data_IF_392252363182
#
_entry.id   IF_392252363182
#
_cell.length_a   1.000
_cell.length_b   1.000
_cell.length_c   1.000
_cell.angle_alpha   90.00
_cell.angle_beta   90.00
_cell.angle_gamma   90.00
#
_symmetry.space_group_name_H-M   'P 1'
#
loop_
_entity.id
_entity.type
_entity.pdbx_description
1 polymer ?
#
# COMPACT_ATOMS: atom_id res chain seq x y z
N UNK A 1 3.10 8.92 -41.90
CA UNK A 1 3.58 8.69 -40.84
C UNK A 1 2.08 8.59 -40.10
N UNK A 2 1.29 8.06 -40.05
CA UNK A 2 -0.10 8.02 -39.16
C UNK A 2 0.00 7.01 -37.94
N UNK A 3 1.38 6.87 -37.49
CA UNK A 3 1.51 5.70 -36.30
C UNK A 3 1.29 7.02 -35.10
N UNK A 4 1.80 8.32 -34.87
CA UNK A 4 1.35 9.38 -34.13
C UNK A 4 -0.31 9.22 -33.46
N UNK A 5 -1.10 9.30 -34.07
CA UNK A 5 -2.36 9.75 -33.82
C UNK A 5 -3.29 8.78 -33.33
N UNK A 6 -2.84 6.96 -33.53
CA UNK A 6 -3.10 5.99 -33.50
C UNK A 6 -2.76 5.81 -31.82
N UNK A 7 -1.27 6.11 -31.60
CA UNK A 7 -0.30 6.11 -30.23
C UNK A 7 -1.46 7.30 -29.26
N UNK A 8 -1.90 8.57 -29.65
CA UNK A 8 -2.57 9.60 -29.08
C UNK A 8 -3.58 9.12 -28.41
N UNK A 9 -4.56 8.27 -28.86
CA UNK A 9 -6.24 7.79 -28.98
C UNK A 9 -5.81 6.70 -27.71
N UNK A 10 -4.66 6.19 -27.65
CA UNK A 10 -4.66 4.48 -26.72
C UNK A 10 -3.94 5.28 -25.14
N UNK A 11 -3.44 6.03 -25.08
CA UNK A 11 -3.01 6.78 -23.80
C UNK A 11 -4.08 7.67 -23.06
N UNK A 12 -4.37 7.29 -21.93
CA UNK A 12 -5.05 8.43 -21.48
C UNK A 12 -4.59 9.63 -21.19
N UNK A 13 -3.23 9.82 -21.35
CA UNK A 13 -1.97 10.85 -21.14
C UNK A 13 -1.88 11.20 -22.84
N UNK A 14 -1.88 12.58 -23.20
CA UNK A 14 -1.55 12.65 -24.61
C UNK A 14 -0.14 12.16 -24.87
N UNK A 15 0.47 11.13 -25.14
CA UNK A 15 1.75 11.17 -25.43
C UNK A 15 2.39 9.83 -24.47
N UNK A 16 3.41 8.76 -25.45
CA UNK A 16 4.16 8.14 -24.55
C UNK A 16 5.16 9.19 -23.77
N UNK A 17 5.21 9.10 -22.49
CA UNK A 17 6.45 10.23 -21.78
C UNK A 17 5.72 11.29 -21.13
N UNK A 18 4.66 11.78 -21.14
CA UNK A 18 3.73 12.57 -20.55
C UNK A 18 3.34 12.28 -19.42
N UNK A 19 3.01 10.61 -18.81
CA UNK A 19 3.28 11.19 -18.02
C UNK A 19 4.02 10.65 -16.75
N UNK A 20 3.73 11.61 -15.77
CA UNK A 20 4.68 11.16 -14.58
C UNK A 20 3.95 11.00 -13.44
N UNK A 21 4.01 9.94 -12.85
CA UNK A 21 3.52 9.92 -11.72
C UNK A 21 4.52 9.62 -10.62
N UNK A 22 4.57 10.22 -9.04
CA UNK A 22 4.98 10.64 -7.80
C UNK A 22 4.40 9.72 -6.83
N UNK A 23 5.15 9.14 -6.45
CA UNK A 23 4.61 8.26 -4.95
C UNK A 23 5.93 7.62 -4.35
N UNK A 24 5.61 7.05 -3.46
CA UNK A 24 6.77 6.92 -2.01
C UNK A 24 7.79 6.38 -2.93
N UNK A 25 8.95 6.17 -2.49
CA UNK A 25 10.08 5.51 -2.94
C UNK A 25 10.13 3.74 -2.75
N UNK A 26 9.47 3.13 -2.35
CA UNK A 26 9.10 2.19 -1.62
C UNK A 26 7.66 1.74 -1.87
N UNK A 27 6.76 2.22 -2.31
CA UNK A 27 4.96 1.90 -2.25
C UNK A 27 5.59 0.68 -3.55
N UNK A 28 4.24 -0.15 -3.17
CA UNK A 28 3.61 -1.20 -3.88
C UNK A 28 3.83 -1.45 -5.21
N UNK A 29 3.25 -0.37 -5.51
CA UNK A 29 2.80 0.06 -6.87
C UNK A 29 4.03 0.21 -8.10
N UNK A 30 5.20 0.61 -6.89
CA UNK A 30 6.97 0.92 -8.02
C UNK A 30 7.40 -0.43 -7.75
N UNK A 31 7.39 -1.17 -6.46
CA UNK A 31 8.28 -2.21 -6.04
C UNK A 31 7.76 -3.53 -6.54
N UNK A 32 6.84 -3.48 -6.48
CA UNK A 32 5.83 -5.39 -6.67
C UNK A 32 5.44 -5.31 -7.79
N UNK A 33 4.89 -4.26 -8.58
CA UNK A 33 3.73 -4.63 -9.68
C UNK A 33 4.89 -4.84 -11.06
N UNK A 34 6.38 -5.42 -11.43
CA UNK A 34 6.77 -5.78 -12.48
C UNK A 34 7.04 -4.85 -13.57
N UNK A 35 6.91 -3.60 -12.83
CA UNK A 35 6.90 -2.29 -13.93
C UNK A 35 5.94 -2.21 -14.68
N UNK A 36 4.68 -2.67 -14.34
CA UNK A 36 3.28 -2.37 -14.87
C UNK A 36 3.44 -1.25 -15.38
N UNK A 37 3.41 0.30 -14.52
CA UNK A 37 3.43 1.28 -14.55
C UNK A 37 4.16 1.83 -15.85
N UNK A 38 5.38 1.22 -16.19
CA UNK A 38 6.26 1.59 -17.13
C UNK A 38 5.57 0.70 -18.37
N UNK A 39 5.59 -0.47 -18.53
CA UNK A 39 5.45 -1.56 -19.48
C UNK A 39 3.91 -1.40 -19.96
N UNK A 40 3.19 -0.72 -19.48
CA UNK A 40 1.56 -0.86 -19.28
C UNK A 40 0.55 0.73 -19.65
N UNK A 41 1.11 1.21 -18.92
CA UNK A 41 1.00 2.88 -18.81
C UNK A 41 1.72 3.81 -19.20
N UNK A 42 2.84 3.36 -19.79
CA UNK A 42 3.96 4.28 -20.04
C UNK A 42 4.28 5.45 -19.46
N UNK A 43 3.96 5.19 -18.37
CA UNK A 43 4.81 6.41 -17.31
C UNK A 43 5.92 6.17 -16.89
N UNK A 44 6.44 7.52 -16.75
CA UNK A 44 7.70 7.66 -15.72
C UNK A 44 7.73 7.89 -14.54
N UNK A 45 8.51 7.76 -13.66
CA UNK A 45 8.20 7.79 -12.15
C UNK A 45 8.85 8.75 -11.70
N UNK A 46 8.69 9.72 -10.46
CA UNK A 46 9.35 10.57 -9.72
C UNK A 46 9.21 9.95 -8.30
N UNK A 47 10.66 9.45 -7.69
CA UNK A 47 10.24 8.78 -6.58
C UNK A 47 10.68 10.26 -5.33
N UNK A 48 9.52 10.12 -4.27
CA UNK A 48 9.32 11.03 -3.59
C UNK A 48 9.91 10.30 -2.02
N UNK A 49 10.84 10.89 -1.48
CA UNK A 49 11.68 10.32 -0.04
C UNK A 49 10.32 10.29 1.34
N UNK A 50 9.64 9.57 2.14
CA UNK A 50 8.82 9.19 3.13
C UNK A 50 9.90 9.01 4.03
N UNK A 51 9.16 9.03 5.49
CA UNK A 51 9.32 8.44 6.50
C UNK A 51 8.24 7.38 6.89
N UNK A 52 9.37 6.38 7.21
CA UNK A 52 8.02 5.21 7.53
C UNK A 52 6.82 5.14 6.09
N UNK A 53 7.40 5.24 5.03
CA UNK A 53 6.40 4.86 3.88
C UNK A 53 5.32 6.58 3.81
N UNK A 54 5.75 7.34 4.86
CA UNK A 54 4.85 8.72 4.57
C UNK A 54 5.33 9.78 3.86
N UNK A 55 5.16 10.23 2.60
CA UNK A 55 5.79 11.31 2.05
C UNK A 55 4.77 12.63 2.69
N UNK A 56 6.05 13.44 3.08
CA UNK A 56 5.37 15.38 3.10
C UNK A 56 4.88 15.83 1.94
N UNK A 57 3.96 16.33 2.10
CA UNK A 57 3.26 17.54 1.36
C UNK A 57 4.26 18.20 0.84
N UNK A 58 5.53 18.96 1.05
CA UNK A 58 6.60 19.70 0.66
C UNK A 58 7.32 19.04 -0.02
N UNK A 59 7.87 18.05 0.25
CA UNK A 59 8.64 17.23 -0.96
C UNK A 59 8.19 16.74 -1.82
N UNK A 60 6.84 16.05 -1.49
CA UNK A 60 5.84 16.08 -3.18
C UNK A 60 5.52 17.21 -4.87
N UNK A 61 5.02 18.33 -3.84
CA UNK A 61 5.27 20.10 -4.47
C UNK A 61 6.47 19.70 -4.74
N UNK A 62 7.58 20.06 -4.60
CA UNK A 62 9.48 19.73 -4.80
C UNK A 62 9.67 18.86 -5.96
N UNK A 63 8.82 17.86 -6.04
CA UNK A 63 8.99 16.73 -7.62
C UNK A 63 8.06 17.21 -8.21
N UNK A 64 7.04 17.75 -8.51
CA UNK A 64 6.77 18.22 -9.44
C UNK A 64 7.02 19.11 -10.49
N UNK A 65 7.03 18.59 -11.67
CA UNK A 65 7.73 19.16 -12.81
C UNK A 65 6.42 20.11 -13.13
N UNK A 66 6.82 21.29 -13.82
CA UNK A 66 5.85 22.25 -14.50
C UNK A 66 6.80 22.27 -15.87
N UNK A 67 6.30 22.27 -16.81
CA UNK A 67 6.70 21.96 -18.31
C UNK A 67 6.20 23.50 -18.86
N UNK A 68 5.83 24.76 -17.67
CA UNK A 68 6.02 25.83 -18.66
C UNK A 68 7.01 26.64 -18.43
N UNK A 69 7.72 27.31 -19.38
CA UNK A 69 8.94 27.70 -19.21
C UNK A 69 10.18 26.55 -19.74
N UNK A 70 9.84 24.99 -20.19
CA UNK A 70 10.84 24.61 -19.99
C UNK A 70 11.48 23.83 -21.55
N UNK A 71 10.84 24.69 -22.36
CA UNK A 71 10.70 24.40 -23.57
C UNK A 71 10.38 22.89 -24.04
N UNK A 72 9.29 22.27 -23.32
CA UNK A 72 9.24 20.36 -23.25
C UNK A 72 10.43 19.71 -23.42
N UNK A 73 11.08 20.28 -22.87
CA UNK A 73 12.61 19.05 -22.07
C UNK A 73 12.32 18.50 -21.36
N UNK A 74 11.23 18.41 -20.49
CA UNK A 74 10.45 17.44 -19.67
C UNK A 74 8.89 17.36 -19.62
N UNK A 75 8.54 16.31 -19.29
CA UNK A 75 7.06 16.10 -18.83
C UNK A 75 6.43 17.05 -17.93
N UNK A 76 5.10 17.29 -17.78
CA UNK A 76 4.36 17.14 -16.98
C UNK A 76 4.08 16.72 -15.86
N UNK A 77 4.41 16.82 -14.60
CA UNK A 77 3.12 15.90 -13.46
C UNK A 77 1.66 15.68 -14.16
N UNK A 78 1.66 14.35 -13.67
CA UNK A 78 -0.22 14.53 -14.30
C UNK A 78 -0.47 13.36 -13.24
N UNK A 79 0.28 12.62 -12.27
CA UNK A 79 -0.49 12.46 -11.05
C UNK A 79 0.12 12.08 -9.84
N UNK A 80 -0.27 12.41 -8.88
CA UNK A 80 0.22 11.70 -7.13
C UNK A 80 0.01 10.49 -6.90
N UNK A 81 0.51 9.47 -6.31
CA UNK A 81 -0.46 8.23 -5.51
C UNK A 81 0.28 7.91 -4.49
N UNK A 82 -0.23 8.51 -3.26
CA UNK A 82 0.17 7.49 -1.97
C UNK A 82 -0.91 6.31 -1.42
N UNK A 83 0.50 5.62 -0.74
CA UNK A 83 -0.19 4.11 -0.37
C UNK A 83 -0.43 3.99 1.19
N UNK A 84 -1.81 3.97 1.73
CA UNK A 84 -2.58 3.47 3.01
C UNK A 84 -2.99 2.95 3.43
N UNK A 85 -2.92 1.65 4.66
CA UNK A 85 -1.13 1.97 4.75
C UNK A 85 -0.11 1.52 3.74
N UNK A 86 1.25 2.59 4.71
CA UNK A 86 2.05 1.81 3.94
C UNK A 86 3.00 0.18 4.41
N UNK A 87 3.42 -0.04 3.23
CA UNK A 87 3.64 -1.98 3.45
C UNK A 87 4.61 -1.60 4.02
N UNK A 88 6.00 -0.73 2.91
CA UNK A 88 7.42 -1.26 3.62
C UNK A 88 7.48 0.07 4.58
N UNK A 89 6.64 0.43 4.86
CA UNK A 89 6.82 1.52 6.27
C UNK A 89 6.72 1.03 7.56
N UNK A 90 5.77 -0.69 7.89
CA UNK A 90 5.66 -1.18 8.57
C UNK A 90 3.99 -1.11 9.11
N UNK A 91 3.14 -0.87 8.08
CA UNK A 91 1.64 -0.29 8.37
C UNK A 91 1.44 0.94 8.31
N UNK A 92 2.32 1.70 8.97
CA UNK A 92 2.08 3.26 8.68
C UNK A 92 0.93 4.09 8.07
N UNK A 93 0.03 4.68 8.62
CA UNK A 93 -0.81 5.44 8.61
C UNK A 93 -0.57 6.93 7.90
N UNK A 94 -1.05 7.45 7.17
CA UNK A 94 -1.09 8.71 7.08
C UNK A 94 -2.36 9.63 7.46
N UNK A 95 -1.62 10.88 8.08
CA UNK A 95 -2.32 11.57 8.73
C UNK A 95 -3.24 12.49 8.07
N UNK A 96 -4.45 12.94 8.75
CA UNK A 96 -6.02 13.40 7.82
C UNK A 96 -5.13 14.86 6.74
N UNK A 97 -4.31 15.73 7.74
CA UNK A 97 -3.77 16.66 7.47
C UNK A 97 -2.89 16.24 6.18
N UNK A 98 -1.70 15.41 6.59
CA UNK A 98 -1.05 14.88 5.06
C UNK A 98 -1.99 14.67 3.44
N UNK A 99 -2.72 13.34 4.21
CA UNK A 99 -3.23 13.02 2.38
C UNK A 99 -4.28 14.27 1.90
N UNK A 100 -4.98 15.33 2.72
CA UNK A 100 -5.45 16.68 2.23
C UNK A 100 -4.48 17.27 1.59
N UNK A 101 -3.46 17.99 2.24
CA UNK A 101 -2.56 18.25 1.50
C UNK A 101 -1.90 17.94 0.55
N UNK A 102 -1.06 16.72 0.49
CA UNK A 102 -1.08 16.04 -1.01
C UNK A 102 -1.92 16.05 -1.89
N UNK A 103 -3.06 15.99 -1.72
CA UNK A 103 -4.59 15.95 -3.13
C UNK A 103 -4.48 17.46 -3.43
N UNK A 104 -4.40 18.63 -2.27
CA UNK A 104 -4.09 19.85 -2.70
C UNK A 104 -3.56 20.11 -3.58
N UNK A 105 -2.03 19.62 -3.38
CA UNK A 105 -0.93 19.90 -4.37
C UNK A 105 -1.13 19.06 -5.27
N UNK A 106 -1.61 18.24 -5.53
CA UNK A 106 -1.89 17.15 -6.86
C UNK A 106 -2.58 18.26 -7.69
N UNK A 107 -4.38 18.73 -7.43
CA UNK A 107 -5.13 19.55 -7.34
C UNK A 107 -4.50 21.19 -8.11
N UNK A 108 -4.04 21.71 -7.44
CA UNK A 108 -3.03 23.02 -7.68
C UNK A 108 -2.03 22.80 -8.91
N UNK A 109 -1.48 21.73 -9.00
CA UNK A 109 -0.83 21.62 -10.29
C UNK A 109 -0.90 20.54 -11.08
N UNK A 110 -2.28 20.55 -11.58
CA UNK A 110 -3.03 19.63 -12.62
C UNK A 110 -2.77 18.36 -12.39
N UNK A 111 -2.14 17.73 -11.30
CA UNK A 111 -1.95 16.30 -11.54
C UNK A 111 -3.11 15.73 -10.52
N UNK A 112 -4.10 14.08 -10.93
CA UNK A 112 -4.36 13.25 -10.51
C UNK A 112 -4.24 12.88 -9.57
N UNK A 113 -5.00 12.26 -8.35
CA UNK A 113 -4.66 11.70 -7.29
C UNK A 113 -5.39 10.63 -7.11
N UNK A 114 -4.39 9.50 -6.44
CA UNK A 114 -4.86 8.19 -6.20
C UNK A 114 -4.09 7.82 -4.51
N UNK A 115 -5.29 6.76 -4.23
CA UNK A 115 -5.05 6.15 -3.08
C UNK A 115 -4.56 5.29 -3.37
N UNK A 116 -3.41 4.12 -3.15
CA UNK A 116 -3.47 2.37 -3.10
C UNK A 116 -3.87 2.51 -1.63
N UNK A 117 -5.09 2.09 -1.30
CA UNK A 117 -5.58 1.64 -0.06
C UNK A 117 -5.79 0.53 0.04
N UNK A 118 -5.02 -0.29 -0.05
CA UNK A 118 -4.43 -2.23 -0.32
C UNK A 118 -5.15 -2.70 1.41
N UNK A 119 -4.92 -1.53 2.37
CA UNK A 119 -5.19 -1.49 3.75
C UNK A 119 -5.70 -0.20 4.51
N UNK A 120 -6.79 0.34 3.40
CA UNK A 120 -7.11 0.92 4.11
C UNK A 120 -8.16 1.45 5.53
N UNK A 121 -8.99 0.32 5.41
CA UNK A 121 -9.73 -0.22 6.29
C UNK A 121 -8.89 -0.24 8.27
N UNK A 122 -7.69 -0.77 7.86
CA UNK A 122 -6.65 -1.12 8.88
C UNK A 122 -6.44 0.79 9.15
N UNK A 123 -5.82 1.09 7.99
CA UNK A 123 -5.66 2.67 8.64
C UNK A 123 -6.91 3.76 9.13
N UNK A 124 -8.44 2.99 8.68
CA UNK A 124 -9.26 3.53 9.03
C UNK A 124 -9.62 3.05 10.56
N UNK A 125 -9.20 1.88 11.13
CA UNK A 125 -9.36 1.64 12.59
C UNK A 125 -8.53 2.41 13.06
N UNK A 126 -7.44 2.39 12.81
CA UNK A 126 -6.00 2.59 13.47
C UNK A 126 -6.40 4.63 13.39
N UNK A 127 -6.57 4.76 12.60
CA UNK A 127 -6.48 6.68 12.79
C UNK A 127 -8.10 6.96 12.77
N UNK A 128 -9.19 6.54 13.34
CA UNK A 128 -10.69 6.35 13.58
C UNK A 128 -10.78 7.39 12.49
N UNK A 129 -10.63 7.67 11.10
CA UNK A 129 -10.91 8.35 10.55
C UNK A 129 -11.43 7.48 9.36
N UNK A 130 -13.00 7.71 9.25
CA UNK A 130 -13.50 7.12 8.05
C UNK A 130 -12.77 6.71 6.46
N UNK A 131 -13.31 5.42 5.76
CA UNK A 131 -12.08 5.63 4.36
C UNK A 131 -12.37 6.77 3.44
N UNK A 132 -13.95 6.51 3.75
CA UNK A 132 -14.75 7.77 2.89
C UNK A 132 -14.36 8.97 3.20
N UNK A 133 -13.38 9.90 4.54
CA UNK A 133 -13.05 10.97 4.54
C UNK A 133 -11.62 11.00 4.10
N UNK A 134 -11.26 10.06 4.42
CA UNK A 134 -10.01 9.81 3.29
C UNK A 134 -9.26 10.20 2.01
N UNK A 135 -10.51 9.12 1.75
CA UNK A 135 -10.74 9.35 -0.28
C UNK A 135 -11.41 10.54 -0.95
N UNK A 136 -12.18 11.55 -0.18
CA UNK A 136 -12.39 12.46 -0.14
C UNK A 136 -12.25 13.48 -1.10
N UNK A 137 -10.90 13.44 -1.04
CA UNK A 137 -9.97 14.60 -1.94
C UNK A 137 -9.39 13.97 -3.28
N UNK A 138 -9.38 12.71 -2.96
CA UNK A 138 -8.94 12.05 -3.89
C UNK A 138 -9.57 11.42 -5.27
N UNK A 139 -9.23 11.59 -6.49
CA UNK A 139 -9.57 11.54 -7.93
C UNK A 139 -10.33 9.89 -7.54
N UNK A 140 -9.28 9.36 -7.03
CA UNK A 140 -9.66 7.70 -7.23
C UNK A 140 -9.18 7.00 -6.26
N UNK A 141 -9.06 5.48 -5.46
CA UNK A 141 -8.50 4.62 -4.62
C UNK A 141 -8.87 3.39 -4.83
N UNK A 142 -7.76 2.65 -4.86
CA UNK A 142 -7.97 0.92 -5.26
C UNK A 142 -7.74 0.66 -3.40
N UNK A 143 -8.45 -0.81 -3.61
CA UNK A 143 -9.41 -1.11 -2.22
C UNK A 143 -8.99 -2.75 -2.33
N UNK A 144 -8.53 -3.16 -1.33
CA UNK A 144 -8.23 -5.00 -1.53
C UNK A 144 -9.50 -5.43 -0.46
N UNK A 145 -9.65 -6.71 -0.43
CA UNK A 145 -10.68 -7.33 -0.26
C UNK A 145 -10.32 -8.81 0.44
N UNK A 146 -8.66 -8.98 -0.04
CA UNK A 146 -8.13 -10.18 0.37
C UNK A 146 -7.35 -10.35 1.18
N UNK A 147 -6.86 -9.24 1.74
CA UNK A 147 -6.03 -9.09 3.21
C UNK A 147 -6.69 -9.50 4.48
N UNK A 148 -6.63 -8.10 5.41
CA UNK A 148 -7.21 -7.89 6.26
C UNK A 148 -8.92 -8.22 6.56
N UNK A 149 -9.48 -7.83 5.53
CA UNK A 149 -11.00 -8.44 5.42
C UNK A 149 -11.19 -10.01 5.26
N UNK A 150 -10.20 -10.37 4.37
CA UNK A 150 -10.40 -12.20 4.41
C UNK A 150 -11.40 -12.84 3.28
N UNK A 151 -11.65 -11.70 2.49
CA UNK A 151 -11.75 -12.05 1.53
C UNK A 151 -10.97 -12.51 0.84
N UNK A 152 -11.83 -14.05 -0.09
CA UNK A 152 -10.72 -14.88 -0.97
C UNK A 152 -9.53 -14.89 -2.16
N UNK A 153 -10.28 -13.86 -2.72
CA UNK A 153 -10.26 -13.07 -4.12
C UNK A 153 -10.67 -11.79 -4.18
N UNK A 154 -9.58 -10.49 -5.02
CA UNK A 154 -10.35 -9.25 -5.00
C UNK A 154 -9.32 -7.73 -4.74
N UNK A 155 -10.04 -6.80 -5.56
CA UNK A 155 -10.06 -5.43 -5.18
C UNK A 155 -11.00 -4.76 -6.06
N UNK A 156 -11.42 -3.39 -5.21
CA UNK A 156 -12.07 -2.77 -5.41
C UNK A 156 -11.50 -1.64 -6.21
N UNK A 157 -11.74 -0.96 -7.27
CA UNK A 157 -11.55 0.48 -7.91
C UNK A 157 -13.05 1.35 -7.29
N UNK A 158 -12.50 2.54 -6.83
CA UNK A 158 -13.34 3.23 -6.30
C UNK A 158 -13.37 4.93 -7.33
N UNK A 159 -13.95 5.20 -7.95
CA UNK A 159 -13.20 6.84 -8.20
C UNK A 159 -15.11 7.05 -8.94
N UNK A 160 -14.72 8.79 -9.83
CA UNK A 160 -16.07 9.04 -10.48
C UNK A 160 -16.53 8.12 -11.87
N UNK A 161 -17.51 8.30 -12.45
CA UNK A 161 -18.31 7.39 -13.18
C UNK A 161 -17.44 7.14 -14.38
N UNK A 162 -16.84 8.15 -14.76
CA UNK A 162 -15.98 8.51 -15.89
C UNK A 162 -14.99 7.62 -15.64
N UNK A 163 -13.81 7.83 -14.81
CA UNK A 163 -12.90 6.71 -14.09
C UNK A 163 -13.45 5.46 -14.22
N UNK A 164 -14.46 5.17 -13.74
CA UNK A 164 -14.98 3.93 -13.70
C UNK A 164 -15.04 2.98 -14.59
N UNK A 165 -15.90 3.87 -15.72
CA UNK A 165 -16.10 3.64 -17.24
C UNK A 165 -14.95 3.24 -18.28
N UNK A 166 -13.67 3.82 -17.83
CA UNK A 166 -12.21 3.73 -18.32
C UNK A 166 -11.58 2.61 -17.32
N UNK A 167 -11.34 2.49 -16.86
CA UNK A 167 -11.03 1.36 -16.09
C UNK A 167 -11.78 0.18 -16.45
N UNK A 168 -13.32 -0.16 -16.52
CA UNK A 168 -13.93 -1.20 -16.66
C UNK A 168 -12.80 -1.97 -18.62
N UNK A 169 -13.14 -1.08 -19.03
CA UNK A 169 -12.31 -1.34 -20.21
C UNK A 169 -11.07 -2.13 -20.16
N UNK A 170 -10.27 -1.52 -19.09
CA UNK A 170 -8.90 -1.78 -19.00
C UNK A 170 -8.75 -3.05 -18.11
N UNK A 171 -9.71 -3.11 -17.40
CA UNK A 171 -9.90 -4.47 -16.57
C UNK A 171 -10.82 -5.85 -17.55
N UNK A 172 -11.00 -5.36 -18.69
CA UNK A 172 -11.53 -6.49 -19.78
C UNK A 172 -10.17 -6.65 -20.51
N UNK A 173 -9.54 -6.02 -20.93
CA UNK A 173 -8.27 -6.10 -21.51
C UNK A 173 -7.26 -6.25 -20.65
N UNK A 174 -7.23 -6.38 -19.47
CA UNK A 174 -6.02 -7.44 -18.49
C UNK A 174 -6.16 -8.81 -18.18
N UNK A 175 -7.78 -8.90 -18.93
CA UNK A 175 -7.95 -10.53 -18.11
C UNK A 175 -8.87 -10.57 -17.09
N UNK A 176 -9.40 -9.67 -16.26
CA UNK A 176 -9.71 -9.28 -15.40
C UNK A 176 -11.46 -9.38 -15.23
N UNK A 177 -11.69 -9.00 -16.96
CA UNK A 177 -13.40 -9.17 -16.80
C UNK A 177 -13.99 -10.66 -16.32
N UNK A 178 -13.79 -11.23 -15.52
CA UNK A 178 -14.53 -12.31 -14.68
C UNK A 178 -16.35 -12.71 -15.15
N UNK A 179 -16.77 -13.10 -15.44
CA UNK A 179 -18.35 -13.52 -15.35
C UNK A 179 -18.34 -14.62 -14.84
N UNK A 180 -19.87 -14.04 -13.93
CA UNK A 180 -20.53 -14.87 -13.32
C UNK A 180 -19.43 -14.59 -11.25
N UNK A 181 -19.18 -13.70 -11.36
CA UNK A 181 -18.26 -13.25 -10.49
C UNK A 181 -18.93 -13.57 -9.10
N UNK A 182 -20.47 -13.43 -8.95
CA UNK A 182 -21.12 -13.45 -7.68
C UNK A 182 -20.77 -13.82 -6.77
N UNK A 183 -19.86 -15.37 -6.87
CA UNK A 183 -19.68 -16.06 -5.98
C UNK A 183 -18.65 -15.55 -4.52
N UNK A 184 -17.47 -14.34 -5.86
CA UNK A 184 -16.64 -13.63 -5.74
C UNK A 184 -17.24 -12.10 -4.86
N UNK A 185 -18.18 -11.98 -5.38
CA UNK A 185 -18.86 -10.65 -4.44
C UNK A 185 -19.15 -10.90 -3.24
N UNK A 186 -20.27 -12.08 -3.39
CA UNK A 186 -20.86 -12.46 -1.93
C UNK A 186 -19.57 -12.24 -0.95
N UNK A 187 -18.61 -12.80 -1.24
CA UNK A 187 -17.53 -12.81 -0.12
C UNK A 187 -17.26 -11.45 0.02
N UNK A 188 -17.03 -10.63 -0.57
CA UNK A 188 -16.26 -9.49 -0.42
C UNK A 188 -17.52 -8.67 0.32
N UNK A 189 -18.44 -8.33 -0.11
CA UNK A 189 -19.40 -8.05 0.85
C UNK A 189 -19.75 -8.56 2.27
N UNK A 190 -19.52 -10.15 2.20
CA UNK A 190 -19.62 -10.01 3.75
C UNK A 190 -18.41 -9.93 4.63
N UNK A 191 -17.18 -9.77 3.78
CA UNK A 191 -16.33 -9.20 4.39
C UNK A 191 -16.00 -7.57 5.15
N UNK A 192 -16.74 -7.14 3.95
CA UNK A 192 -16.79 -5.58 4.54
C UNK A 192 -18.15 -5.61 5.45
N UNK A 193 -18.98 -6.30 5.91
CA UNK A 193 -20.24 -6.06 6.48
C UNK A 193 -19.54 -6.58 8.38
N UNK A 194 -18.62 -7.61 8.18
CA UNK A 194 -18.30 -8.42 9.04
C UNK A 194 -17.04 -8.43 9.74
N UNK A 195 -15.83 -7.75 8.82
CA UNK A 195 -14.71 -7.89 9.33
C UNK A 195 -13.85 -6.78 9.21
N UNK A 196 -14.33 -5.62 9.18
CA UNK A 196 -13.76 -4.21 9.27
C UNK A 196 -13.59 -3.72 10.99
N UNK A 197 -14.88 -4.10 11.69
CA UNK A 197 -14.57 -3.44 12.90
C UNK A 197 -13.28 -4.67 13.85
N UNK A 198 -13.27 -6.02 13.47
CA UNK A 198 -12.54 -7.04 14.13
C UNK A 198 -10.83 -6.50 13.47
N UNK A 199 -10.64 -5.87 12.69
CA UNK A 199 -9.05 -5.47 12.37
C UNK A 199 -8.54 -4.82 13.67
N UNK A 200 -8.99 -4.47 14.55
CA UNK A 200 -9.16 -3.55 15.36
C UNK A 200 -7.94 -5.09 16.84
N UNK A 201 -8.70 -6.22 16.93
CA UNK A 201 -7.72 -7.58 17.39
C UNK A 201 -6.33 -8.02 16.49
N UNK A 202 -6.32 -7.39 15.25
CA UNK A 202 -5.29 -7.70 14.22
C UNK A 202 -4.43 -6.79 15.04
N UNK A 203 -4.55 -5.55 15.12
CA UNK A 203 -3.57 -4.42 15.46
C UNK A 203 -3.02 -4.51 17.19
N UNK A 204 -4.10 -4.81 17.86
CA UNK A 204 -3.67 -5.15 19.13
C UNK A 204 -2.41 -6.50 19.33
N UNK A 205 -2.90 -7.51 18.68
CA UNK A 205 -2.06 -8.26 18.88
C UNK A 205 -0.52 -8.41 18.09
N UNK A 206 -0.78 -7.59 16.96
CA UNK A 206 0.32 -6.84 16.34
C UNK A 206 1.06 -6.31 17.79
N UNK A 207 0.74 -5.10 18.33
CA UNK A 207 1.25 -4.40 19.35
C UNK A 207 1.69 -4.90 20.27
N UNK A 208 1.25 -6.10 20.53
CA UNK A 208 1.10 -7.44 21.98
C UNK A 208 2.65 -8.44 21.92
N UNK A 209 2.69 -8.46 20.26
CA UNK A 209 3.93 -9.48 19.68
C UNK A 209 5.27 -8.15 19.80
N UNK A 210 4.71 -6.68 19.47
CA UNK A 210 6.03 -5.86 18.91
C UNK A 210 6.59 -5.10 20.19
N UNK A 211 5.60 -5.22 21.31
CA UNK A 211 5.53 -5.01 22.64
C UNK A 211 6.64 -5.72 23.67
N UNK A 212 6.32 -7.30 23.57
CA UNK A 212 7.02 -8.23 23.90
C UNK A 212 8.78 -8.31 23.40
N UNK A 213 8.89 -8.09 22.10
CA UNK A 213 10.07 -7.98 21.38
C UNK A 213 10.94 -7.05 21.85
N UNK A 214 10.26 -5.78 22.25
CA UNK A 214 10.88 -4.63 22.59
C UNK A 214 11.42 -4.63 23.73
N UNK A 215 10.99 -5.86 24.45
CA UNK A 215 11.87 -6.01 25.81
C UNK A 215 13.13 -7.13 25.71
N UNK A 216 13.09 -7.51 24.52
CA UNK A 216 14.17 -8.75 24.53
C UNK A 216 15.63 -8.31 23.68
N UNK A 217 16.40 -8.04 23.99
CA UNK A 217 18.11 -7.24 23.77
C UNK A 217 18.03 -7.96 22.24
N UNK A 218 17.76 -9.00 21.74
CA UNK A 218 18.23 -9.23 20.39
C UNK A 218 17.50 -8.82 19.35
N UNK A 219 16.29 -8.16 19.60
CA UNK A 219 15.54 -7.62 18.65
C UNK A 219 15.09 -5.88 18.60
N UNK A 220 15.20 -5.15 17.94
CA UNK A 220 14.93 -4.09 17.59
C UNK A 220 13.68 -3.82 16.80
N UNK A 221 12.83 -2.97 17.50
CA UNK A 221 11.28 -3.23 17.11
C UNK A 221 11.36 -1.38 17.48
N UNK A 222 10.61 -0.81 16.46
CA UNK A 222 10.16 0.67 16.57
C UNK A 222 8.39 1.01 16.74
N UNK A 223 8.09 0.79 18.09
CA UNK A 223 6.72 0.67 18.44
C UNK A 223 5.58 1.95 17.82
N UNK A 224 6.47 2.76 17.73
CA UNK A 224 5.83 4.09 16.86
C UNK A 224 5.45 3.48 15.92
N UNK A 225 5.81 2.63 15.33
CA UNK A 225 5.89 2.76 13.43
C UNK A 225 4.75 1.47 13.48
N UNK A 226 4.45 0.59 14.48
CA UNK A 226 3.09 -0.30 14.75
C UNK A 226 1.53 0.00 15.00
N UNK A 227 1.71 0.80 13.88
CA UNK A 227 0.21 1.59 13.79
C UNK A 227 -0.94 0.77 13.57
N UNK A 228 -0.71 -0.48 13.13
CA UNK A 228 -1.49 -1.83 12.54
C UNK A 228 -1.35 -2.73 12.73
N UNK A 229 -1.81 -4.17 11.73
CA UNK A 229 -1.40 -5.38 12.05
C UNK A 229 0.20 -5.60 11.40
N UNK A 230 0.91 -5.06 11.56
CA UNK A 230 2.31 -5.81 10.86
C UNK A 230 3.57 -4.70 11.86
N UNK A 231 4.43 -5.77 12.06
CA UNK A 231 5.48 -5.73 13.17
C UNK A 231 6.69 -6.38 12.19
N UNK A 232 7.74 -4.95 12.15
CA UNK A 232 8.84 -4.80 11.34
C UNK A 232 10.16 -5.15 12.59
N UNK A 233 11.05 -6.20 12.15
CA UNK A 233 11.47 -6.80 13.61
C UNK A 233 12.76 -6.83 12.64
N UNK A 234 13.71 -5.37 13.71
CA UNK A 234 14.95 -5.57 13.24
C UNK A 234 15.72 -6.89 14.14
N UNK A 235 16.75 -7.79 13.78
CA UNK A 235 17.33 -8.87 14.24
C UNK A 235 18.90 -8.34 13.83
N UNK A 236 19.79 -9.12 14.45
CA UNK A 236 21.49 -9.46 14.17
C UNK A 236 22.11 -9.17 12.98
N UNK A 237 22.84 -8.34 12.12
CA UNK A 237 23.57 -8.27 10.91
C UNK A 237 23.37 -10.04 10.36
N UNK A 238 22.41 -10.31 9.37
CA UNK A 238 22.89 -11.64 8.55
C UNK A 238 21.47 -12.70 9.34
N UNK A 239 20.80 -12.09 10.51
CA UNK A 239 20.36 -13.06 11.40
C UNK A 239 18.91 -13.60 10.64
N UNK A 240 18.06 -12.71 9.90
CA UNK A 240 16.58 -12.52 9.31
C UNK A 240 16.29 -14.27 8.97
N UNK A 241 17.26 -14.69 7.92
CA UNK A 241 16.84 -16.09 7.31
C UNK A 241 17.62 -17.21 8.38
N UNK A 242 18.23 -16.95 9.29
CA UNK A 242 18.10 -18.43 10.72
C UNK A 242 17.15 -18.19 11.32
N UNK A 243 16.59 -17.05 12.06
CA UNK A 243 15.37 -16.67 12.05
C UNK A 243 14.16 -17.50 12.10
N UNK A 244 13.58 -17.07 10.83
CA UNK A 244 12.81 -17.42 9.77
C UNK A 244 12.75 -19.28 9.86
N UNK A 245 14.26 -19.54 9.32
CA UNK A 245 14.16 -20.82 9.22
C UNK A 245 14.28 -21.51 10.92
N UNK A 246 14.28 -21.06 11.92
CA UNK A 246 13.92 -21.53 13.60
C UNK A 246 12.52 -21.25 13.62
N UNK A 247 11.16 -20.27 13.21
CA UNK A 247 10.28 -19.51 13.33
C UNK A 247 9.22 -20.53 12.20
N UNK A 248 9.78 -20.94 11.41
CA UNK A 248 8.99 -22.67 10.62
C UNK A 248 9.16 -23.56 11.48
N UNK A 249 10.07 -24.08 11.68
CA UNK A 249 10.22 -25.46 12.88
C UNK A 249 9.42 -25.54 13.79
N UNK A 250 8.94 -24.10 14.59
CA UNK A 250 8.06 -23.88 15.54
C UNK A 250 6.45 -23.65 15.04
N UNK A 251 6.12 -23.85 13.20
CA UNK A 251 5.01 -23.72 12.93
C UNK A 251 4.54 -22.10 12.65
N UNK A 252 5.56 -20.99 12.50
CA UNK A 252 5.41 -19.99 12.95
C UNK A 252 6.24 -19.34 11.44
N UNK A 253 4.98 -18.65 10.66
CA UNK A 253 5.42 -18.04 9.35
C UNK A 253 5.29 -16.44 9.54
N UNK A 254 7.13 -16.27 8.70
CA UNK A 254 7.07 -14.60 8.78
C UNK A 254 7.80 -13.99 7.68
N UNK A 255 8.08 -13.49 7.00
CA UNK A 255 8.74 -13.03 6.30
C UNK A 255 9.92 -12.31 6.24
N UNK A 256 11.07 -12.55 5.34
CA UNK A 256 12.47 -12.07 5.14
C UNK A 256 12.04 -10.53 4.30
N UNK A 257 12.75 -9.42 4.84
CA UNK A 257 12.46 -7.98 3.92
C UNK A 257 14.10 -7.71 3.60
N UNK A 258 15.10 -8.11 4.24
CA UNK A 258 16.42 -7.93 4.15
C UNK A 258 17.29 -9.41 5.23
N UNK A 259 18.38 -8.87 5.01
CA UNK A 259 19.78 -9.33 5.66
C UNK A 259 19.60 -9.71 7.27
N UNK A 260 18.43 -8.63 7.98
CA UNK A 260 18.70 -8.35 9.41
C UNK A 260 17.07 -8.26 9.42
N UNK A 261 16.41 -7.76 8.91
CA UNK A 261 15.05 -7.57 8.70
C UNK A 261 13.66 -9.23 8.71
N UNK A 262 13.30 -8.82 10.15
CA UNK A 262 11.98 -9.51 9.25
C UNK A 262 10.84 -8.74 9.33
N UNK A 263 9.37 -9.46 8.67
CA UNK A 263 7.83 -9.02 9.11
C UNK A 263 7.13 -9.72 9.41
N UNK A 264 6.45 -9.59 10.56
CA UNK A 264 5.13 -10.37 10.91
C UNK A 264 4.19 -9.82 10.86
N UNK A 265 3.38 -10.76 10.45
CA UNK A 265 1.73 -10.11 10.05
C UNK A 265 0.29 -10.58 10.78
N UNK A 266 -0.29 -10.38 11.56
CA UNK A 266 -1.60 -10.52 12.18
C UNK A 266 -2.70 -9.99 11.22
N UNK A 267 -2.95 -11.24 11.55
CA UNK A 267 -4.59 -11.69 10.77
C UNK A 267 -5.52 -12.26 11.48
N UNK A 268 -6.99 -12.14 10.46
CA UNK A 268 -8.26 -12.95 11.12
C UNK A 268 -7.62 -14.47 11.40
N UNK A 269 -7.12 -15.20 11.27
CA UNK A 269 -6.60 -16.56 11.93
C UNK A 269 -5.88 -16.60 12.76
N UNK A 270 -5.28 -15.80 13.45
CA UNK A 270 -4.46 -15.90 14.60
C UNK A 270 -4.80 -15.23 15.29
N UNK A 271 -4.47 -16.55 16.87
CA UNK A 271 -5.37 -16.04 18.13
C UNK A 271 -4.94 -15.83 18.77
N UNK A 272 -4.97 -15.71 20.20
CA UNK A 272 -4.32 -15.08 21.12
C UNK A 272 -3.34 -16.09 21.92
N UNK A 273 -3.45 -17.29 21.91
CA UNK A 273 -2.57 -18.52 21.95
C UNK A 273 -1.78 -18.62 20.79
N UNK A 274 -2.03 -18.31 19.57
CA UNK A 274 -1.05 -18.67 18.58
C UNK A 274 -0.06 -17.11 18.80
N UNK A 275 -0.68 -15.73 19.54
CA UNK A 275 0.36 -14.97 19.94
C UNK A 275 1.23 -14.96 21.13
N UNK A 276 0.92 -15.62 21.84
CA UNK A 276 1.64 -16.36 22.84
C UNK A 276 2.73 -17.41 22.76
N UNK A 277 2.29 -18.44 22.05
CA UNK A 277 3.08 -19.30 21.06
C UNK A 277 4.16 -18.48 20.15
N UNK A 278 4.12 -17.43 19.56
CA UNK A 278 5.03 -16.53 18.96
C UNK A 278 5.92 -15.78 19.64
N UNK A 279 5.70 -14.90 20.72
CA UNK A 279 6.44 -15.04 21.47
C UNK A 279 7.15 -15.02 22.28
N UNK A 280 7.24 -16.63 22.64
CA UNK A 280 7.70 -18.07 23.44
C UNK A 280 8.89 -18.45 22.23
N UNK A 281 8.19 -18.59 20.79
CA UNK A 281 8.77 -18.99 19.89
C UNK A 281 10.43 -18.03 19.24
N UNK A 282 10.05 -16.92 19.88
CA UNK A 282 11.08 -15.36 19.23
C UNK A 282 11.83 -15.34 20.77
N UNK A 283 11.55 -15.47 21.86
CA UNK A 283 11.84 -15.72 22.95
C UNK A 283 13.45 -16.64 23.22
N UNK A 284 13.06 -17.66 22.88
CA UNK A 284 13.20 -19.07 22.41
C UNK A 284 14.53 -19.10 21.67
N UNK A 285 14.61 -18.14 20.75
CA UNK A 285 15.09 -17.88 19.14
C UNK A 285 15.76 -16.66 19.82
N UNK A 286 16.02 -16.23 20.66
CA UNK A 286 17.23 -15.33 20.68
C UNK A 286 18.56 -15.86 20.41
N UNK A 287 19.84 -15.53 20.10
CA UNK A 287 21.44 -15.99 19.39
C UNK A 287 21.82 -15.55 21.05
#
# INVERSE_FOLDING_TARGET
FQAEDGIRDRSPSRGLGDVYKRQERYSHIYVYEGGGYAALSGCSIALVPGDGGIMDPADVEASIRKGDGSLGHYPNGSMVCVENTSNRGGGTCYSKEKLDGIAKIARENNCRSHIDGARIFNASISSSLSPKRMAREYDSISVCLSKGLGAPVGSVLVGSTETLYKAHRWRKMFGGGMRQAGVLAAAGIYSLENNIDRLSEDHDRAMEIATALDRMDSYEVDLEQVQTNMVYVKCDKGGAEALISRLERMGIQALTIDSSTIRIVTHLHITDDDVQRTISALDSAQL
#
